data_IF_215637866198
#
_entry.id   IF_215637866198
#
_cell.length_a   1.000
_cell.length_b   1.000
_cell.length_c   1.000
_cell.angle_alpha   90.00
_cell.angle_beta   90.00
_cell.angle_gamma   90.00
#
_symmetry.space_group_name_H-M   'P 1'
#
loop_
_entity.id
_entity.type
_entity.pdbx_description
1 polymer ?
#
# COMPACT_ATOMS: atom_id res chain seq x y z
N UNK A 1 1.45 -3.67 -4.38
CA UNK A 1 2.68 -4.71 -3.91
C UNK A 1 2.03 -6.36 -3.70
N UNK A 2 2.97 -7.21 -3.70
CA UNK A 2 3.25 -8.44 -3.95
C UNK A 2 4.29 -9.21 -3.11
N UNK A 3 3.66 -10.60 -2.22
CA UNK A 3 4.80 -11.66 -1.82
C UNK A 3 4.77 -12.72 -2.38
N UNK A 4 5.96 -13.43 -2.21
CA UNK A 4 6.34 -14.83 -2.66
C UNK A 4 6.26 -15.57 -1.44
N UNK A 5 6.11 -16.80 -2.32
CA UNK A 5 6.31 -18.17 -1.09
C UNK A 5 7.56 -18.34 -0.45
N UNK A 6 8.76 -17.61 -0.97
CA UNK A 6 9.93 -17.43 -0.30
C UNK A 6 10.01 -16.18 0.94
N UNK A 7 8.76 -15.46 1.05
CA UNK A 7 8.66 -14.67 1.91
C UNK A 7 9.41 -13.13 1.13
N UNK A 8 9.49 -13.36 0.43
CA UNK A 8 10.00 -11.38 -0.51
C UNK A 8 8.87 -11.14 -1.61
N UNK A 9 9.23 -9.74 -1.03
CA UNK A 9 8.48 -8.71 -1.50
C UNK A 9 8.45 -7.88 -2.38
N UNK A 10 7.40 -7.35 -3.80
CA UNK A 10 7.75 -7.22 -4.49
C UNK A 10 7.09 -6.14 -4.35
N UNK A 11 7.39 -4.61 -4.86
CA UNK A 11 6.63 -3.26 -5.33
C UNK A 11 6.43 -3.25 -7.12
N UNK A 12 5.18 -3.02 -7.52
CA UNK A 12 4.74 -3.95 -8.75
C UNK A 12 4.59 -2.28 -9.39
N UNK A 13 3.85 -1.03 -8.95
CA UNK A 13 3.42 -0.51 -9.13
C UNK A 13 3.62 0.96 -8.34
N UNK A 14 3.69 1.98 -8.33
CA UNK A 14 3.15 3.67 -8.33
C UNK A 14 2.30 4.00 -9.33
N UNK A 15 1.37 4.20 -8.68
CA UNK A 15 0.40 5.16 -9.17
C UNK A 15 -0.09 6.40 -8.77
N UNK A 16 0.50 6.80 -7.65
CA UNK A 16 0.18 8.07 -6.81
C UNK A 16 0.03 9.19 -7.54
N UNK A 17 -0.88 10.20 -7.14
CA UNK A 17 -1.38 11.12 -8.08
C UNK A 17 -2.57 12.14 -7.45
N UNK A 18 -2.67 13.04 -7.26
CA UNK A 18 -4.31 14.07 -7.70
C UNK A 18 -5.15 13.38 -8.33
N UNK A 19 -5.67 13.19 -7.85
CA UNK A 19 -7.60 12.13 -8.39
C UNK A 19 -8.71 13.10 -7.53
N UNK A 20 -9.22 12.76 -8.65
CA UNK A 20 -10.53 12.65 -7.75
C UNK A 20 -11.35 11.96 -7.29
N UNK A 21 -12.19 11.62 -6.43
CA UNK A 21 -12.39 10.64 -5.40
C UNK A 21 -13.20 9.58 -6.60
N UNK A 22 -13.87 9.67 -8.07
CA UNK A 22 -14.05 8.76 -9.00
C UNK A 22 -12.75 8.20 -9.51
N UNK A 23 -12.60 9.00 -9.58
CA UNK A 23 -11.31 8.74 -10.83
C UNK A 23 -9.94 7.68 -10.16
N UNK A 24 -9.80 7.84 -8.25
CA UNK A 24 -8.75 7.45 -7.89
C UNK A 24 -9.49 6.02 -7.49
N UNK A 25 -10.77 5.83 -7.16
CA UNK A 25 -11.64 4.52 -7.45
C UNK A 25 -11.74 3.74 -8.43
N UNK A 26 -11.91 4.28 -9.09
CA UNK A 26 -11.64 3.03 -10.79
C UNK A 26 -9.81 2.86 -11.21
N UNK A 27 -9.32 3.96 -10.90
CA UNK A 27 -7.80 3.40 -10.80
C UNK A 27 -7.12 2.43 -9.95
N UNK A 28 -8.01 2.45 -8.48
CA UNK A 28 -7.79 1.28 -7.89
C UNK A 28 -8.28 0.36 -7.75
N UNK A 29 -9.69 -0.32 -8.96
CA UNK A 29 -10.53 -1.03 -9.08
C UNK A 29 -9.57 -1.63 -10.61
N UNK A 30 -8.72 -0.78 -11.40
CA UNK A 30 -8.50 -1.23 -12.38
C UNK A 30 -7.14 -2.08 -11.58
N UNK A 31 -6.41 -1.43 -11.10
CA UNK A 31 -4.92 -2.46 -11.13
C UNK A 31 -5.33 -3.41 -9.98
N UNK A 32 -6.30 -3.51 -9.39
CA UNK A 32 -6.93 -4.69 -8.44
C UNK A 32 -7.28 -5.36 -9.80
N UNK A 33 -7.83 -5.17 -10.77
CA UNK A 33 -8.03 -6.79 -12.12
C UNK A 33 -6.50 -6.77 -12.50
N UNK A 34 -5.91 -5.68 -12.44
CA UNK A 34 -4.57 -6.04 -13.42
C UNK A 34 -4.10 -7.07 -12.98
N UNK A 35 -3.66 -7.12 -11.42
CA UNK A 35 -2.64 -7.83 -10.78
C UNK A 35 -3.36 -9.07 -10.29
N UNK A 36 -4.20 -9.00 -10.70
CA UNK A 36 -5.27 -9.80 -9.88
C UNK A 36 -5.20 -10.38 -8.44
N UNK A 37 -5.06 -8.72 -7.42
CA UNK A 37 -5.40 -8.70 -6.22
C UNK A 37 -5.79 -9.38 -5.50
N UNK A 38 -5.66 -9.68 -4.38
CA UNK A 38 -6.50 -10.74 -3.01
C UNK A 38 -7.69 -9.50 -2.41
N UNK A 39 -6.74 -8.26 -2.58
CA UNK A 39 -7.57 -7.54 -1.31
C UNK A 39 -6.54 -6.01 -1.53
N UNK A 40 -7.86 -4.65 -1.32
CA UNK A 40 -7.36 -3.42 -1.45
C UNK A 40 -7.31 -2.98 0.19
N UNK A 41 -6.09 -2.48 0.89
CA UNK A 41 -5.83 -2.00 1.73
C UNK A 41 -5.65 -0.55 1.76
N UNK A 42 -6.90 0.31 2.39
CA UNK A 42 -6.65 1.68 2.64
C UNK A 42 -6.70 2.00 4.45
N UNK A 43 -5.52 2.86 4.17
CA UNK A 43 -5.67 3.96 5.32
C UNK A 43 -6.74 4.77 5.54
N UNK A 44 -7.70 4.88 6.26
CA UNK A 44 -8.72 5.56 6.94
C UNK A 44 -8.93 6.10 8.15
N UNK A 45 -9.37 7.43 8.26
CA UNK A 45 -9.05 8.22 9.36
C UNK A 45 -10.92 8.31 9.66
N UNK A 46 -11.17 8.99 10.61
CA UNK A 46 -12.69 9.14 10.55
C UNK A 46 -13.77 9.20 9.77
N UNK A 47 -14.91 8.23 9.38
CA UNK A 47 -15.51 8.51 8.44
C UNK A 47 -15.11 7.00 6.91
N UNK A 48 -14.56 6.34 7.67
CA UNK A 48 -13.69 5.41 6.45
C UNK A 48 -14.97 4.54 5.59
N UNK A 49 -16.44 4.77 6.31
CA UNK A 49 -17.28 3.73 4.95
C UNK A 49 -16.91 4.60 3.86
N UNK A 50 -16.48 5.81 3.43
CA UNK A 50 -17.00 6.53 2.04
C UNK A 50 -15.45 5.43 1.13
N UNK A 51 -14.77 5.27 1.87
CA UNK A 51 -13.64 4.45 0.69
C UNK A 51 -14.44 3.34 0.36
N UNK A 52 -14.87 2.44 1.27
CA UNK A 52 -15.59 1.31 1.43
C UNK A 52 -16.68 1.50 0.08
N UNK A 53 -17.96 2.35 0.02
CA UNK A 53 -19.26 2.89 -0.41
C UNK A 53 -18.21 3.43 -1.97
N UNK A 54 -17.16 3.67 -2.27
CA UNK A 54 -16.99 4.17 -3.28
C UNK A 54 -16.33 3.20 -4.39
N UNK A 55 -15.66 2.27 -3.53
CA UNK A 55 -14.82 0.77 -4.29
C UNK A 55 -15.86 0.40 -4.49
N UNK A 56 -16.99 0.06 -3.67
CA UNK A 56 -18.13 -0.76 -3.88
C UNK A 56 -19.06 -0.58 -4.80
N UNK A 57 -19.11 0.89 -5.21
CA UNK A 57 -20.22 1.27 -5.98
C UNK A 57 -19.49 1.00 -7.64
N UNK A 58 -18.14 1.02 -7.68
CA UNK A 58 -17.66 0.60 -8.66
C UNK A 58 -17.25 -0.70 -9.10
N UNK A 59 -17.14 -1.38 -8.19
CA UNK A 59 -17.00 -2.83 -8.33
C UNK A 59 -17.47 -3.67 -6.82
N UNK A 60 -18.85 -4.47 -7.27
CA UNK A 60 -19.29 -4.64 -5.74
C UNK A 60 -18.52 -6.19 -5.30
N UNK A 61 -17.58 -6.73 -6.31
CA UNK A 61 -17.13 -8.21 -5.73
C UNK A 61 -15.68 -7.97 -5.22
N UNK A 62 -15.35 -6.63 -4.93
CA UNK A 62 -13.81 -6.22 -4.39
C UNK A 62 -13.79 -6.75 -2.67
N UNK A 63 -12.62 -6.99 -2.80
CA UNK A 63 -11.99 -7.53 -1.27
C UNK A 63 -11.52 -6.07 -0.50
N UNK A 64 -11.89 -5.15 0.08
CA UNK A 64 -11.47 -4.00 0.98
C UNK A 64 -10.97 -4.49 2.29
N UNK A 65 -9.97 -3.72 2.97
CA UNK A 65 -9.43 -3.69 4.33
C UNK A 65 -9.35 -2.11 4.65
N UNK A 66 -9.60 -1.52 5.50
CA UNK A 66 -9.70 -0.65 6.34
C UNK A 66 -8.83 -1.08 7.51
N UNK A 67 -7.71 0.30 7.40
CA UNK A 67 -6.62 0.01 8.74
C UNK A 67 -6.56 1.16 8.95
N UNK A 68 -6.18 1.24 10.24
CA UNK A 68 -6.38 2.72 11.34
C UNK A 68 -4.80 2.59 11.80
N UNK A 69 -4.34 4.10 11.61
CA UNK A 69 -2.86 4.37 12.63
C UNK A 69 -2.96 4.40 14.20
N UNK A 70 -2.65 3.43 14.29
CA UNK A 70 -2.96 3.02 16.39
C UNK A 70 -1.64 3.55 16.80
N UNK A 71 -0.46 3.35 15.91
CA UNK A 71 1.06 4.10 16.07
C UNK A 71 1.28 5.08 15.48
N UNK A 72 2.55 5.86 15.54
CA UNK A 72 3.64 6.40 15.12
C UNK A 72 4.21 5.62 13.51
N UNK A 73 4.35 6.77 12.63
CA UNK A 73 4.38 5.83 11.41
C UNK A 73 5.72 5.61 11.74
N UNK A 74 6.81 6.60 12.61
CA UNK A 74 8.01 5.57 12.66
C UNK A 74 8.33 4.16 12.85
N UNK A 75 7.19 3.96 13.92
CA UNK A 75 7.30 2.62 14.66
C UNK A 75 6.79 1.25 13.39
N UNK A 76 6.24 2.17 12.60
CA UNK A 76 5.60 1.05 11.68
C UNK A 76 6.52 0.69 10.34
N UNK A 77 7.54 2.14 10.05
CA UNK A 77 8.77 1.71 9.15
C UNK A 77 9.57 0.85 9.61
N UNK A 78 10.09 0.81 10.76
CA UNK A 78 11.27 0.37 11.43
C UNK A 78 11.05 -1.20 10.89
N UNK A 79 10.17 -1.98 11.08
CA UNK A 79 10.28 -2.92 10.48
C UNK A 79 10.46 -3.21 9.13
N UNK A 80 9.91 -2.10 8.61
CA UNK A 80 9.60 -2.66 7.01
C UNK A 80 11.34 -2.01 6.43
N UNK A 81 12.26 -1.25 7.14
CA UNK A 81 13.09 -0.82 7.08
C UNK A 81 14.15 -1.95 7.04
N UNK A 82 13.96 -2.79 8.15
CA UNK A 82 14.86 -4.38 8.56
C UNK A 82 14.56 -5.20 7.11
N UNK A 83 13.15 -5.19 6.78
CA UNK A 83 12.85 -5.90 5.37
C UNK A 83 13.84 -5.70 4.31
N UNK A 84 13.92 -4.14 3.74
CA UNK A 84 14.99 -3.84 3.08
C UNK A 84 16.28 -4.22 3.12
N UNK A 85 16.75 -4.41 4.06
CA UNK A 85 18.43 -4.22 4.71
C UNK A 85 18.30 -5.71 4.77
N UNK A 86 17.71 -6.62 4.60
CA UNK A 86 17.46 -7.83 4.87
C UNK A 86 17.53 -8.54 3.08
N UNK A 87 17.49 -7.52 2.17
CA UNK A 87 16.88 -7.69 0.57
C UNK A 87 15.59 -8.48 0.14
N UNK A 88 14.97 -8.14 0.85
CA UNK A 88 13.63 -9.58 1.22
C UNK A 88 12.78 -8.17 0.20
N UNK A 89 12.89 -6.74 0.03
CA UNK A 89 12.07 -6.35 -1.18
C UNK A 89 12.78 -5.12 -2.28
N UNK A 90 12.13 -5.75 -3.29
CA UNK A 90 12.29 -5.57 -5.03
C UNK A 90 11.36 -4.36 -5.41
N UNK A 91 12.09 -3.98 -6.36
CA UNK A 91 11.27 -2.97 -7.17
C UNK A 91 11.10 -2.93 -8.50
N UNK A 92 10.23 -3.76 -8.94
CA UNK A 92 10.20 -4.05 -10.19
C UNK A 92 10.36 -3.03 -11.62
N UNK A 93 10.72 -1.58 -10.83
CA UNK A 93 10.65 -0.35 -11.80
C UNK A 93 11.67 0.30 -10.87
N UNK A 94 11.99 1.58 -11.80
CA UNK A 94 12.39 2.49 -10.92
C UNK A 94 10.84 3.56 -10.61
N UNK A 95 10.96 4.02 -9.07
CA UNK A 95 10.04 4.51 -8.40
C UNK A 95 10.42 5.98 -8.20
N UNK A 96 10.88 7.03 -8.77
CA UNK A 96 11.63 8.12 -8.06
C UNK A 96 11.19 9.31 -6.79
N UNK A 97 10.11 9.27 -7.19
CA UNK A 97 9.04 9.75 -6.12
C UNK A 97 9.22 9.20 -4.85
N UNK A 98 9.14 8.02 -4.90
CA UNK A 98 8.75 7.28 -3.85
C UNK A 98 10.18 7.16 -3.75
N UNK A 99 11.23 5.97 -4.08
CA UNK A 99 12.56 6.40 -3.46
C UNK A 99 13.27 8.06 -2.93
N UNK A 100 12.52 8.64 -3.64
CA UNK A 100 12.89 10.33 -2.80
C UNK A 100 12.37 10.73 -1.68
N UNK A 101 11.25 10.04 -1.36
CA UNK A 101 10.01 10.19 0.02
C UNK A 101 11.33 8.97 1.02
N UNK A 102 11.38 7.71 0.14
CA UNK A 102 11.93 7.14 1.54
C UNK A 102 13.46 7.34 1.77
N UNK A 103 14.36 8.21 1.37
CA UNK A 103 15.45 8.30 1.02
C UNK A 103 15.17 10.16 2.39
N UNK A 104 14.26 10.78 2.03
CA UNK A 104 14.26 12.09 3.01
C UNK A 104 13.56 11.65 4.58
N UNK A 105 12.68 10.72 4.34
CA UNK A 105 11.83 10.40 5.65
C UNK A 105 12.41 10.54 7.10
N UNK A 106 12.44 11.38 7.79
CA UNK A 106 12.87 11.57 9.13
C UNK A 106 11.99 11.28 10.53
N UNK A 107 10.58 10.78 9.55
CA UNK A 107 9.49 10.74 10.98
C UNK A 107 9.13 11.42 11.42
N UNK A 108 9.17 13.05 10.89
CA UNK A 108 8.76 14.50 11.18
C UNK A 108 8.12 15.12 10.29
N UNK A 109 8.13 14.20 9.49
CA UNK A 109 7.70 15.35 7.95
C UNK A 109 6.49 15.23 7.83
N UNK A 110 6.01 16.92 7.19
CA UNK A 110 4.64 17.25 7.08
C UNK A 110 4.48 18.04 6.38
N UNK A 111 3.81 17.86 5.30
CA UNK A 111 2.75 16.84 5.29
C UNK A 111 3.46 15.29 5.07
N UNK A 112 2.43 14.31 5.54
CA UNK A 112 3.29 12.94 5.58
C UNK A 112 3.30 12.18 4.11
N UNK A 113 4.47 11.93 3.83
CA UNK A 113 4.84 11.28 2.77
C UNK A 113 3.60 10.60 2.24
N UNK A 114 3.19 10.53 1.22
CA UNK A 114 1.60 9.74 1.16
C UNK A 114 2.24 7.83 0.16
N UNK A 115 3.07 8.38 -1.01
CA UNK A 115 3.68 6.96 -1.25
C UNK A 115 4.44 6.20 -0.48
N UNK A 116 5.17 6.66 0.40
CA UNK A 116 5.84 6.31 1.58
C UNK A 116 5.11 5.18 2.48
N UNK A 117 4.07 5.88 2.70
CA UNK A 117 2.47 5.48 3.85
C UNK A 117 1.94 4.60 2.83
N UNK A 118 1.58 4.21 1.87
CA UNK A 118 1.01 3.43 1.22
C UNK A 118 1.93 1.96 0.99
N UNK A 119 3.00 2.32 0.90
CA UNK A 119 3.83 1.20 0.80
C UNK A 119 4.63 0.36 2.32
N UNK A 120 4.12 1.47 3.33
CA UNK A 120 4.20 0.79 4.58
C UNK A 120 3.41 0.11 5.02
N UNK A 121 2.28 0.57 4.59
CA UNK A 121 0.75 -0.49 4.74
C UNK A 121 0.92 -1.36 4.07
N UNK A 122 1.11 -1.50 2.89
CA UNK A 122 1.25 -2.74 2.08
C UNK A 122 1.96 -3.36 2.08
N UNK A 123 3.04 -3.43 2.73
CA UNK A 123 3.98 -4.05 3.32
C UNK A 123 3.59 -4.86 4.77
N UNK A 124 3.24 -3.93 5.87
CA UNK A 124 2.72 -4.48 7.25
C UNK A 124 1.08 -5.60 6.98
N UNK A 125 0.88 -5.36 5.83
CA UNK A 125 -0.27 -6.13 5.49
C UNK A 125 0.21 -7.67 4.92
N UNK A 126 1.03 -7.36 3.99
CA UNK A 126 1.36 -8.72 3.01
C UNK A 126 2.28 -9.75 4.17
N UNK A 127 3.14 -8.83 5.71
CA UNK A 127 4.08 -9.25 6.01
C UNK A 127 3.45 -10.30 7.56
N UNK A 128 2.00 -9.67 7.64
CA UNK A 128 0.96 -10.92 8.23
C UNK A 128 0.41 -11.84 7.52
N UNK A 129 -0.26 -12.25 6.19
CA UNK A 129 -0.21 -13.21 5.70
C UNK A 129 0.40 -14.43 5.81
N UNK A 130 0.53 -15.67 6.21
CA UNK A 130 1.15 -16.55 6.36
C UNK A 130 0.72 -17.79 5.32
N UNK A 131 2.07 -17.81 4.31
CA UNK A 131 1.89 -18.81 3.33
C UNK A 131 1.42 -18.80 2.06
N UNK A 132 0.27 -17.85 1.50
CA UNK A 132 -0.31 -17.48 0.35
C UNK A 132 0.55 -16.41 -0.50
N UNK A 133 0.52 -16.33 -1.47
CA UNK A 133 0.60 -16.17 -2.63
C UNK A 133 -0.24 -14.95 -2.41
N UNK A 134 0.02 -13.32 -2.45
CA UNK A 134 -1.34 -12.47 -2.70
C UNK A 134 -0.68 -10.94 -2.74
N UNK A 135 -1.57 -10.25 -3.98
CA UNK A 135 -1.38 -9.33 -4.82
C UNK A 135 -1.95 -8.23 -3.78
N UNK A 136 -1.61 -7.31 -2.98
CA UNK A 136 -1.99 -6.21 -2.47
C UNK A 136 -1.75 -4.56 -2.89
N UNK A 137 -3.11 -3.99 -3.14
CA UNK A 137 -3.19 -2.48 -3.69
C UNK A 137 -3.63 -1.71 -1.77
N UNK A 138 -2.39 -0.55 -2.00
CA UNK A 138 -2.37 0.50 -0.54
C UNK A 138 -2.87 1.66 -1.46
#
# INVERSE_FOLDING_TARGET
>A
MAKDLNNKYYLLDDKSGKYSPDSWGRLAIDLYHKYSANLIVAEINNGGDLVERLLKSIDSTVKYRAVHASRGKMLRAEPISALYEQGKVHHLGVFPELESQMCTYTGESKPSPDRLDALVWGLTELSKSRGDVSWRIS
#
